data_IF_584111142315
#
_entry.id   IF_584111142315
#
_cell.length_a   1.000
_cell.length_b   1.000
_cell.length_c   1.000
_cell.angle_alpha   90.00
_cell.angle_beta   90.00
_cell.angle_gamma   90.00
#
_symmetry.space_group_name_H-M   'P 1'
#
loop_
_entity.id
_entity.type
_entity.pdbx_description
1 polymer ?
#
# COMPACT_ATOMS: atom_id res chain seq x y z
N UNK A 1 18.31 -8.22 -9.09
CA UNK A 1 18.54 -7.53 -8.40
C UNK A 1 16.92 -7.35 -8.41
N UNK A 2 15.98 -7.81 -7.36
CA UNK A 2 14.58 -7.45 -7.23
C UNK A 2 14.16 -5.98 -7.11
N UNK A 3 13.23 -5.25 -7.85
CA UNK A 3 13.18 -3.74 -8.12
C UNK A 3 12.89 -3.24 -6.90
N UNK A 4 12.56 -2.08 -6.16
CA UNK A 4 12.27 -1.30 -5.22
C UNK A 4 10.42 -1.65 -5.13
N UNK A 5 9.52 -1.45 -6.24
CA UNK A 5 8.11 -1.61 -6.57
C UNK A 5 7.82 -3.25 -6.02
N UNK A 6 8.55 -3.82 -6.42
CA UNK A 6 8.77 -5.59 -6.27
C UNK A 6 8.95 -5.56 -4.80
N UNK A 7 9.85 -5.24 -3.88
CA UNK A 7 10.36 -5.19 -2.67
C UNK A 7 9.09 -4.99 -1.29
N UNK A 8 8.39 -2.96 -2.42
CA UNK A 8 7.26 -2.69 -1.85
C UNK A 8 5.87 -4.20 -1.84
N UNK A 9 5.67 -4.46 -2.87
CA UNK A 9 4.82 -5.75 -2.97
C UNK A 9 5.08 -6.44 -1.85
N UNK A 10 6.38 -6.93 -1.59
CA UNK A 10 6.66 -8.12 -1.30
C UNK A 10 6.55 -7.85 0.56
N UNK A 11 6.79 -6.85 1.12
CA UNK A 11 6.89 -6.17 2.43
C UNK A 11 5.20 -6.08 2.65
N UNK A 12 4.45 -5.46 1.77
CA UNK A 12 3.02 -5.22 1.65
C UNK A 12 2.49 -6.80 1.66
N UNK A 13 2.81 -8.03 1.15
CA UNK A 13 2.18 -9.02 1.35
C UNK A 13 2.61 -9.94 2.52
N UNK A 14 4.09 -9.71 3.47
CA UNK A 14 4.13 -10.47 4.29
C UNK A 14 3.69 -9.54 5.49
N UNK A 15 2.94 -8.89 5.46
CA UNK A 15 2.17 -7.66 6.32
C UNK A 15 0.39 -8.00 6.06
N UNK A 16 0.46 -8.32 4.96
CA UNK A 16 -0.85 -8.72 5.31
C UNK A 16 -1.68 -10.48 4.49
N UNK A 17 -0.70 -11.33 4.42
CA UNK A 17 -1.05 -12.31 4.19
C UNK A 17 -1.55 -13.32 5.27
N UNK A 18 -1.45 -12.95 6.60
CA UNK A 18 -2.41 -13.78 7.58
C UNK A 18 -3.50 -12.53 8.20
N UNK A 19 -4.27 -11.87 7.19
CA UNK A 19 -5.15 -10.94 7.85
C UNK A 19 -4.79 -9.61 7.86
N UNK A 20 -5.91 -8.87 8.24
CA UNK A 20 -5.44 -7.84 8.89
C UNK A 20 -4.59 -7.16 9.66
N UNK A 21 -3.41 -6.16 9.42
CA UNK A 21 -2.22 -5.90 10.14
C UNK A 21 -2.62 -4.69 11.54
N UNK A 22 -2.42 -5.65 12.55
CA UNK A 22 -2.67 -4.63 13.38
C UNK A 22 -1.14 -3.68 13.63
N UNK A 23 -1.56 -2.21 13.63
CA UNK A 23 -0.13 -1.73 13.16
C UNK A 23 -0.02 -0.60 14.47
N UNK A 24 1.17 -0.42 15.06
CA UNK A 24 1.45 0.41 16.03
C UNK A 24 1.71 1.81 15.75
N UNK A 25 0.51 2.33 15.14
CA UNK A 25 0.72 3.62 14.87
C UNK A 25 1.40 5.00 15.34
N UNK A 26 1.30 4.85 16.76
CA UNK A 26 1.67 5.92 17.72
C UNK A 26 3.31 5.61 17.71
N UNK A 27 4.08 4.17 17.58
CA UNK A 27 5.65 4.17 17.53
C UNK A 27 5.97 4.50 16.30
N UNK A 28 5.15 4.03 14.67
CA UNK A 28 5.42 4.14 13.66
C UNK A 28 5.31 5.74 13.56
N UNK A 29 4.33 6.80 14.02
CA UNK A 29 4.66 8.07 14.01
C UNK A 29 5.66 8.66 14.40
N UNK A 30 5.79 7.86 15.55
CA UNK A 30 7.33 8.85 16.20
C UNK A 30 8.73 8.38 15.38
N UNK A 31 8.97 7.38 15.05
CA UNK A 31 10.04 6.85 13.90
C UNK A 31 10.04 7.64 12.86
N UNK A 32 8.75 7.96 12.24
CA UNK A 32 9.02 8.82 11.17
C UNK A 32 8.82 10.69 11.24
N UNK A 33 8.10 10.91 12.75
CA UNK A 33 8.51 12.19 13.06
C UNK A 33 7.15 12.85 12.85
N UNK A 34 6.26 12.28 12.45
CA UNK A 34 4.57 12.12 11.86
C UNK A 34 3.56 12.27 13.19
N UNK A 35 2.22 13.27 12.75
CA UNK A 35 1.54 12.93 13.48
C UNK A 35 0.51 11.42 13.17
N UNK A 36 -0.16 10.95 14.19
CA UNK A 36 -0.81 9.55 14.42
C UNK A 36 -1.88 9.54 13.23
N UNK A 37 -2.43 10.79 12.99
CA UNK A 37 -3.42 11.15 11.55
C UNK A 37 -3.00 11.66 10.32
N UNK A 38 -1.62 11.43 10.68
CA UNK A 38 -0.60 11.94 9.14
C UNK A 38 -0.57 10.37 8.64
N UNK A 39 -0.27 9.73 9.67
CA UNK A 39 0.72 8.18 9.59
C UNK A 39 -0.45 7.10 9.41
N UNK A 40 -1.96 7.74 10.03
CA UNK A 40 -2.91 6.72 9.67
C UNK A 40 -3.37 6.73 8.20
N UNK A 41 -3.56 8.13 7.33
CA UNK A 41 -4.20 8.48 6.93
C UNK A 41 -2.92 7.73 5.21
N UNK A 42 -1.45 7.75 5.66
CA UNK A 42 -0.13 7.02 5.22
C UNK A 42 -0.73 5.85 4.92
N UNK A 43 -1.03 5.01 5.84
CA UNK A 43 -1.09 4.11 5.58
C UNK A 43 -2.78 3.61 4.53
N UNK A 44 -3.85 4.30 5.28
CA UNK A 44 -5.06 3.88 3.97
C UNK A 44 -4.74 4.24 2.58
N UNK A 45 -3.47 5.89 2.30
CA UNK A 45 -3.41 5.98 0.88
C UNK A 45 -2.28 4.78 0.06
N UNK A 46 -1.48 3.88 0.90
CA UNK A 46 -0.62 3.07 0.69
C UNK A 46 -1.55 2.15 0.22
N UNK A 47 -2.66 1.64 1.60
CA UNK A 47 -2.82 0.33 0.69
C UNK A 47 -4.46 0.22 -0.28
N UNK A 48 -4.48 1.35 -0.52
CA UNK A 48 -5.55 2.05 -1.68
C UNK A 48 -4.88 1.56 -2.90
N UNK A 49 -3.31 2.13 -3.09
CA UNK A 49 -2.73 2.36 -3.92
C UNK A 49 -1.93 0.76 -4.68
N UNK A 50 -1.86 0.20 -3.41
CA UNK A 50 -1.48 -1.64 -3.13
C UNK A 50 -2.72 -2.04 -3.59
N UNK A 51 -3.91 -2.03 -3.68
CA UNK A 51 -4.81 -2.93 -3.51
C UNK A 51 -5.38 -2.51 -5.54
N UNK A 52 -4.83 -1.19 -6.03
CA UNK A 52 -5.27 -0.85 -6.89
C UNK A 52 -4.10 -0.91 -8.28
N UNK A 53 -2.85 -1.63 -7.88
CA UNK A 53 -2.30 -1.93 -8.52
C UNK A 53 -1.31 -0.52 -8.68
N UNK A 54 -1.67 0.55 -8.13
CA UNK A 54 -0.46 1.44 -8.39
C UNK A 54 0.98 1.78 -7.59
N UNK A 55 1.91 2.37 -7.87
CA UNK A 55 3.26 2.49 -7.31
C UNK A 55 2.98 3.55 -5.83
N UNK A 56 2.89 2.92 -4.98
CA UNK A 56 2.65 4.41 -3.81
C UNK A 56 3.56 5.02 -3.39
N UNK A 57 5.25 5.05 -4.22
CA UNK A 57 5.80 6.41 -3.92
C UNK A 57 7.48 5.83 -2.99
N UNK A 58 8.34 6.42 -3.08
CA UNK A 58 9.51 6.05 -2.67
C UNK A 58 9.57 6.26 -1.05
N UNK A 59 8.43 6.51 -0.59
CA UNK A 59 8.61 6.89 0.96
C UNK A 59 7.86 5.04 1.58
N UNK A 60 7.21 4.59 0.53
CA UNK A 60 6.06 3.43 0.81
C UNK A 60 6.70 2.49 1.58
N UNK A 61 8.32 2.28 1.25
CA UNK A 61 9.14 0.51 1.28
C UNK A 61 9.96 1.13 2.96
N UNK A 62 9.81 3.17 3.32
CA UNK A 62 10.64 2.85 4.60
C UNK A 62 9.66 2.51 6.09
N UNK A 63 8.43 3.08 5.09
CA UNK A 63 7.05 3.31 6.05
C UNK A 63 6.63 1.24 6.02
N UNK A 64 6.14 0.71 5.06
CA UNK A 64 6.09 -0.77 5.44
C UNK A 64 7.45 -1.53 6.12
N UNK A 65 8.67 -0.86 6.25
CA UNK A 65 9.69 -1.47 7.20
C UNK A 65 9.21 -1.48 8.11
N UNK A 66 9.13 -0.10 9.12
CA UNK A 66 8.57 0.11 10.25
C UNK A 66 7.17 -0.25 10.51
N UNK A 67 6.53 -0.25 9.38
CA UNK A 67 4.98 -1.32 10.21
C UNK A 67 5.28 -2.80 10.43
N UNK A 68 6.10 -3.51 9.37
CA UNK A 68 6.53 -4.77 9.88
C UNK A 68 7.02 -4.88 11.08
N UNK A 69 7.96 -3.88 11.66
CA UNK A 69 8.87 -4.09 12.71
C UNK A 69 8.32 -4.05 13.91
N UNK A 70 6.68 -2.91 14.29
CA UNK A 70 6.46 -2.14 14.88
C UNK A 70 4.69 -3.19 14.81
N UNK A 71 4.39 -4.01 14.27
CA UNK A 71 3.40 -4.66 14.06
C UNK A 71 3.71 -6.24 15.39
N UNK A 72 2.54 -6.58 15.53
CA UNK A 72 2.48 -7.94 16.89
C UNK A 72 2.66 -9.14 15.73
N UNK A 73 3.61 -9.10 14.67
CA UNK A 73 3.75 -9.66 14.26
C UNK A 73 5.39 -10.64 14.16
N UNK A 74 6.16 -9.51 15.17
CA UNK A 74 7.53 -9.85 15.53
C UNK A 74 7.48 -11.26 16.46
N UNK A 75 7.83 -12.16 15.96
CA UNK A 75 7.63 -13.70 16.47
C UNK A 75 6.58 -14.21 16.48
N UNK A 76 5.49 -14.64 14.95
CA UNK A 76 4.54 -14.89 14.92
C UNK A 76 5.12 -15.66 13.47
N UNK A 77 5.70 -17.11 13.20
CA UNK A 77 5.72 -17.68 12.09
C UNK A 77 4.86 -16.97 11.19
N UNK A 78 5.42 -16.63 9.74
CA UNK A 78 5.14 -16.09 8.73
C UNK A 78 4.97 -17.08 7.81
N UNK A 79 3.68 -17.44 6.89
CA UNK A 79 3.69 -18.60 6.13
C UNK A 79 4.15 -18.40 4.52
N UNK A 80 5.70 -18.54 4.54
CA UNK A 80 6.37 -18.12 3.92
C UNK A 80 6.07 -18.90 2.29
N UNK A 81 5.35 -20.18 2.40
CA UNK A 81 4.69 -20.67 1.29
C UNK A 81 3.60 -20.18 0.68
N UNK A 82 2.79 -19.50 1.51
CA UNK A 82 1.61 -18.13 0.50
C UNK A 82 2.24 -17.12 -0.07
N UNK A 83 3.26 -16.44 0.77
CA UNK A 83 4.14 -15.37 0.61
C UNK A 83 4.89 -15.83 -0.72
N UNK A 84 5.17 -17.01 -0.99
CA UNK A 84 6.00 -17.44 -1.70
C UNK A 84 5.29 -17.89 -3.21
N UNK A 85 3.71 -18.57 -3.22
CA UNK A 85 3.26 -18.57 -4.40
C UNK A 85 3.10 -17.48 -4.98
N UNK A 86 2.45 -16.45 -4.22
CA UNK A 86 1.86 -14.72 -4.31
C UNK A 86 3.22 -14.20 -6.06
N UNK A 87 4.27 -14.41 -5.14
CA UNK A 87 5.50 -13.72 -5.58
C UNK A 87 6.17 -14.68 -6.60
N UNK A 88 5.71 -15.90 -7.07
CA UNK A 88 6.14 -16.73 -8.09
C UNK A 88 7.46 -17.08 -7.48
N UNK A 89 7.83 -17.62 -6.49
CA UNK A 89 9.06 -17.76 -5.91
C UNK A 89 8.92 -19.04 -4.86
N UNK A 90 10.23 -19.62 -4.52
CA UNK A 90 10.43 -20.59 -3.69
C UNK A 90 10.14 -19.81 -1.83
N UNK A 91 9.33 -21.03 -1.05
CA UNK A 91 9.49 -20.27 0.36
C UNK A 91 10.77 -19.93 1.06
N UNK A 92 11.60 -20.65 0.78
CA UNK A 92 13.15 -20.80 0.79
C UNK A 92 13.92 -18.95 0.85
N UNK A 93 13.38 -18.97 -0.78
CA UNK A 93 14.06 -17.88 -1.70
C UNK A 93 13.43 -16.55 -0.91
N UNK A 94 12.00 -17.05 -0.50
CA UNK A 94 11.09 -15.13 -0.10
C UNK A 94 11.35 -15.36 1.56
N UNK A 95 12.15 -16.09 2.30
CA UNK A 95 12.63 -15.49 3.86
C UNK A 95 13.90 -15.12 3.54
N UNK A 96 14.95 -15.77 2.91
CA UNK A 96 16.30 -15.13 2.31
C UNK A 96 15.99 -13.90 1.95
N UNK A 97 15.39 -13.25 0.95
CA UNK A 97 14.96 -12.31 0.53
C UNK A 97 14.58 -10.80 1.58
N UNK A 98 13.64 -11.68 2.66
CA UNK A 98 12.99 -10.72 3.86
C UNK A 98 14.32 -10.86 4.67
N UNK A 99 15.08 -12.07 5.00
CA UNK A 99 16.49 -11.71 5.81
C UNK A 99 17.86 -10.85 5.21
N UNK A 100 17.70 -10.73 3.94
CA UNK A 100 18.57 -9.57 3.35
C UNK A 100 17.95 -8.22 3.45
N UNK A 101 16.72 -8.09 3.24
CA UNK A 101 16.07 -6.49 3.50
C UNK A 101 16.30 -6.24 4.61
N UNK A 102 16.06 -6.92 5.58
CA UNK A 102 16.51 -6.66 6.95
C UNK A 102 17.42 -6.51 7.57
N UNK A 103 17.95 -7.06 6.85
CA UNK A 103 19.84 -6.49 7.54
C UNK A 103 20.32 -5.65 6.92
N UNK A 104 20.00 -5.11 5.72
CA UNK A 104 19.91 -4.07 4.75
C UNK A 104 20.03 -2.48 5.95
N UNK A 105 18.37 -2.70 6.54
CA UNK A 105 17.87 -1.88 7.04
C UNK A 105 17.98 -1.62 8.10
N UNK A 106 19.03 -2.46 9.19
CA UNK A 106 19.53 -2.97 10.17
C UNK A 106 20.81 -2.26 10.13
N UNK A 107 21.66 -2.38 9.77
CA UNK A 107 22.47 -1.80 9.15
C UNK A 107 23.09 -0.52 8.78
N UNK A 108 21.58 0.53 8.31
CA UNK A 108 21.42 1.71 8.03
C UNK A 108 21.85 2.06 6.75
N UNK A 109 21.68 0.52 5.81
CA UNK A 109 22.36 1.07 4.40
C UNK A 109 20.52 1.53 3.89
N UNK A 110 20.50 2.71 3.19
CA UNK A 110 19.70 2.98 2.72
C UNK A 110 18.74 2.25 1.60
N UNK A 111 17.85 1.91 2.09
CA UNK A 111 16.72 0.89 1.58
C UNK A 111 17.68 0.82 -0.42
N UNK A 112 17.96 -0.15 -0.30
CA UNK A 112 18.52 -0.58 -1.96
C UNK A 112 17.25 -0.04 -2.91
N UNK A 113 17.13 1.80 -3.35
CA UNK A 113 16.28 2.68 -4.13
C UNK A 113 16.33 3.93 -3.90
N UNK A 114 16.90 4.37 -2.71
CA UNK A 114 16.71 5.70 -2.17
C UNK A 114 17.59 6.34 -3.44
N UNK A 115 17.75 6.63 -4.33
CA UNK A 115 18.52 7.71 -5.28
C UNK A 115 17.88 8.90 -3.97
N UNK A 116 19.05 9.43 -3.60
CA UNK A 116 18.79 10.88 -2.80
C UNK A 116 17.86 11.72 -3.49
N UNK A 117 16.80 12.44 -2.04
CA UNK A 117 16.26 13.39 -2.61
C UNK A 117 17.08 14.43 -1.86
N UNK A 118 17.54 15.73 -1.96
CA UNK A 118 18.48 16.82 -1.19
C UNK A 118 17.00 17.26 -0.02
N UNK A 119 17.30 17.78 1.28
CA UNK A 119 16.82 18.78 2.03
C UNK A 119 16.45 20.07 1.29
N UNK A 120 15.37 20.31 0.69
CA UNK A 120 15.25 21.63 0.35
C UNK A 120 14.84 22.23 1.81
N UNK A 121 15.61 23.11 2.07
CA UNK A 121 15.08 24.48 3.15
C UNK A 121 15.00 25.26 2.35
N UNK A 122 13.22 25.77 2.21
CA UNK A 122 12.47 26.70 2.19
C UNK A 122 12.48 27.90 3.00
N UNK A 123 13.11 28.92 3.48
CA UNK A 123 13.03 29.89 4.57
C UNK A 123 11.98 31.43 3.28
N UNK A 124 10.79 31.85 3.95
CA UNK A 124 10.89 33.37 4.28
C UNK A 124 9.18 33.21 3.72
N UNK A 125 8.04 33.53 4.94
CA UNK A 125 6.62 34.35 5.04
C UNK A 125 6.62 35.10 3.52
N UNK A 126 4.72 35.53 4.13
CA UNK A 126 4.10 35.83 5.28
C UNK A 126 2.56 35.71 5.11
N UNK A 127 1.53 35.50 5.44
CA UNK A 127 0.32 36.42 5.89
C UNK A 127 -1.14 36.08 5.75
N UNK A 128 -1.94 36.23 7.23
CA UNK A 128 -3.02 36.20 6.63
C UNK A 128 -4.17 35.02 6.34
N UNK A 129 -4.53 34.54 7.67
CA UNK A 129 -5.79 34.49 8.15
C UNK A 129 -7.10 33.93 7.04
N UNK A 130 -7.64 32.86 7.62
CA UNK A 130 -9.00 32.51 7.81
C UNK A 130 -9.62 31.38 8.50
N UNK A 131 -9.60 31.79 10.05
CA UNK A 131 -10.76 31.14 10.64
C UNK A 131 -11.90 30.16 10.14
N UNK A 132 -11.60 28.71 10.02
CA UNK A 132 -12.48 28.41 9.80
C UNK A 132 -12.45 26.83 10.94
N UNK A 133 -13.93 27.38 11.58
CA UNK A 133 -14.46 26.38 13.04
C UNK A 133 -14.58 25.16 12.37
N UNK A 134 -14.39 23.86 12.66
CA UNK A 134 -14.75 22.60 12.59
C UNK A 134 -15.24 21.64 13.45
N UNK A 135 -16.50 22.16 13.99
CA UNK A 135 -17.25 21.72 15.58
C UNK A 135 -17.63 20.35 14.54
N UNK A 136 -17.57 18.88 15.47
CA UNK A 136 -18.50 18.17 15.55
C UNK A 136 -18.44 16.87 14.47
N UNK A 137 -17.51 15.92 14.09
CA UNK A 137 -17.23 14.87 13.59
C UNK A 137 -18.16 13.67 14.65
N UNK A 138 -19.50 13.70 14.14
CA UNK A 138 -20.23 12.78 14.90
C UNK A 138 -19.83 11.30 14.04
N UNK A 139 -19.23 9.99 14.72
CA UNK A 139 -19.65 8.86 14.39
C UNK A 139 -20.88 8.98 14.30
N UNK A 140 -21.09 7.82 13.09
CA UNK A 140 -21.97 6.67 12.84
C UNK A 140 -22.00 6.31 11.43
N UNK A 141 -22.06 4.73 11.88
CA UNK A 141 -22.53 3.92 11.14
C UNK A 141 -22.24 3.67 9.61
N UNK A 142 -20.88 2.89 9.04
CA UNK A 142 -21.11 1.93 8.00
C UNK A 142 -22.19 0.67 8.10
N UNK A 143 -23.29 1.23 7.27
CA UNK A 143 -23.85 -0.07 7.19
C UNK A 143 -23.53 -0.74 5.82
N UNK A 144 -22.76 -1.58 5.55
CA UNK A 144 -23.27 -2.67 4.31
C UNK A 144 -24.11 -2.73 3.34
N UNK A 145 -24.25 -2.61 1.95
CA UNK A 145 -25.33 -3.59 1.54
C UNK A 145 -24.69 -3.25 -0.16
N UNK A 146 -24.57 -4.03 -1.43
CA UNK A 146 -24.96 -4.40 -2.55
C UNK A 146 -24.47 -3.40 -3.37
N UNK A 147 -23.51 -3.98 -4.31
CA UNK A 147 -23.09 -4.06 -5.89
C UNK A 147 -23.23 -5.22 -6.26
N UNK A 148 -25.16 -5.14 -7.43
CA UNK A 148 -25.29 -6.03 -8.05
C UNK A 148 -24.91 -5.75 -9.42
N UNK A 149 -24.14 -5.77 -10.13
CA UNK A 149 -24.03 -5.53 -12.01
C UNK A 149 -25.37 -6.08 -12.34
N UNK A 150 -25.44 -5.59 -14.01
CA UNK A 150 -26.03 -6.80 -14.82
C UNK A 150 -25.16 -6.24 -16.60
N UNK A 151 -24.54 -7.46 -16.72
CA UNK A 151 -24.05 -7.62 -18.01
C UNK A 151 -24.96 -7.31 -19.53
N UNK A 152 -25.03 -6.41 -19.78
CA UNK A 152 -25.43 -5.93 -21.64
C UNK A 152 -24.63 -7.01 -22.49
N UNK A 153 -25.36 -8.06 -22.46
CA UNK A 153 -25.07 -8.99 -23.98
C UNK A 153 -26.37 -9.26 -24.69
N UNK A 154 -26.27 -8.78 -25.69
CA UNK A 154 -27.78 -8.66 -26.79
C UNK A 154 -27.44 -8.48 -27.69
N UNK A 155 -26.80 -10.39 -28.53
CA UNK A 155 -27.83 -11.40 -28.88
C UNK A 155 -28.57 -10.56 -30.70
N UNK A 156 -28.11 -11.15 -31.15
CA UNK A 156 -28.03 -11.09 -33.17
C UNK A 156 -29.77 -12.30 -32.80
N UNK A 157 -30.31 -11.69 -33.83
CA UNK A 157 -30.46 -12.25 -35.19
C UNK A 157 -31.04 -11.91 -36.36
N UNK A 158 -30.15 -12.55 -37.66
CA UNK A 158 -31.18 -12.86 -38.92
C UNK A 158 -32.67 -11.83 -39.35
N UNK A 159 -32.98 -11.45 -40.72
CA UNK A 159 -33.15 -11.36 -41.47
C UNK A 159 -33.44 -10.67 -42.81
N UNK A 160 -32.41 -11.91 -44.13
CA UNK A 160 -33.37 -11.78 -45.60
C UNK A 160 -33.48 -10.46 -46.25
N UNK A 161 -32.70 -9.77 -47.51
CA UNK A 161 -33.29 -10.36 -48.79
C UNK A 161 -34.09 -8.88 -49.32
N UNK A 162 -33.27 -8.21 -50.33
CA UNK A 162 -33.68 -8.10 -51.74
C UNK A 162 -32.67 -7.08 -52.12
N UNK A 163 -31.81 -7.97 -53.13
CA UNK A 163 -32.38 -7.87 -54.47
C UNK A 163 -32.48 -6.77 -55.47
N UNK A 164 -31.52 -6.73 -56.63
CA UNK A 164 -31.47 -6.40 -57.79
C UNK A 164 -31.20 -4.83 -58.66
N UNK A 165 -29.71 -5.05 -59.38
CA UNK A 165 -29.65 -4.00 -60.58
C UNK A 165 -30.03 -2.83 -60.73
N UNK A 166 -29.47 -1.96 -61.60
CA UNK A 166 -28.82 -2.01 -62.93
C UNK A 166 -27.36 -1.45 -63.31
#
# INVERSE_FOLDING_TARGET
MPTEDENINFLYLVLTNSGPPTLDIPTISSALGLNNGATSKRWSRLRSAMEEGKNPGSTAYQFLWLAVKHSDREGKSLDWKDIAAKCNTTPGAAAKRYSRMKKAFEEGKDAPGSVGGTPVKAKGMPSKGQSYSFQNYSFQNYSFQNYTQPRHRHRDPEAKACKRAV
#
